data_IF_863891335109
#
_entry.id   IF_863891335109
#
_cell.length_a   1.000
_cell.length_b   1.000
_cell.length_c   1.000
_cell.angle_alpha   90.00
_cell.angle_beta   90.00
_cell.angle_gamma   90.00
#
_symmetry.space_group_name_H-M   'P 1'
#
loop_
_entity.id
_entity.type
_entity.pdbx_description
1 polymer ?
#
# COMPACT_ATOMS: atom_id res chain seq x y z
N UNK A 1 14.49 9.21 -9.81
CA UNK A 1 13.28 9.21 -8.56
C UNK A 1 12.57 10.41 -9.27
N UNK A 2 11.32 9.81 -9.48
CA UNK A 2 9.75 10.58 -9.66
C UNK A 2 9.42 10.75 -8.36
N UNK A 3 9.04 12.04 -8.05
CA UNK A 3 8.39 12.26 -6.47
C UNK A 3 7.26 11.29 -6.30
N UNK A 4 7.35 11.02 -5.33
CA UNK A 4 6.02 9.95 -4.45
C UNK A 4 5.11 11.41 -4.02
N UNK A 5 5.53 13.12 -3.84
CA UNK A 5 4.90 13.91 -3.11
C UNK A 5 3.36 14.35 -3.43
N UNK A 6 3.10 14.45 -4.81
CA UNK A 6 2.04 15.61 -5.32
C UNK A 6 0.81 14.55 -4.86
N UNK A 7 1.10 13.12 -5.15
CA UNK A 7 -0.17 12.12 -4.80
C UNK A 7 -0.42 11.93 -3.02
N UNK A 8 0.16 11.81 -2.23
CA UNK A 8 0.52 12.04 -0.69
C UNK A 8 -0.44 13.92 -0.35
N UNK A 9 0.05 14.95 -0.88
CA UNK A 9 -0.22 16.22 -0.11
C UNK A 9 -1.55 16.51 -0.83
N UNK A 10 -1.96 15.84 -2.42
CA UNK A 10 -3.92 16.02 -2.60
C UNK A 10 -4.54 14.94 -1.61
N UNK A 11 -4.24 13.77 -1.63
CA UNK A 11 -5.00 12.91 -0.66
C UNK A 11 -5.12 13.59 0.97
N UNK A 12 -4.29 14.12 1.45
CA UNK A 12 -4.18 14.55 2.45
C UNK A 12 -4.74 16.52 2.78
N UNK A 13 -4.98 16.65 2.01
CA UNK A 13 -5.94 17.71 1.45
C UNK A 13 -7.38 17.46 1.47
N UNK A 14 -7.83 16.58 0.96
CA UNK A 14 -9.00 15.75 1.03
C UNK A 14 -9.56 15.09 2.33
N UNK A 15 -8.33 15.21 3.40
CA UNK A 15 -9.14 14.75 4.49
C UNK A 15 -9.07 16.00 5.56
N UNK A 16 -8.61 17.35 5.26
CA UNK A 16 -9.14 18.51 5.59
C UNK A 16 -10.56 18.98 5.60
N UNK A 17 -10.98 18.66 4.39
CA UNK A 17 -12.01 18.97 4.00
C UNK A 17 -13.43 18.14 4.94
N UNK A 18 -13.39 17.17 5.30
CA UNK A 18 -14.07 16.18 6.07
C UNK A 18 -14.85 16.73 7.56
N UNK A 19 -14.12 17.41 7.91
CA UNK A 19 -15.27 18.36 9.08
C UNK A 19 -16.65 18.55 9.56
N UNK A 20 -16.97 19.10 7.98
CA UNK A 20 -18.10 19.82 8.36
C UNK A 20 -19.50 18.77 7.27
N UNK A 21 -19.79 17.61 7.04
CA UNK A 21 -20.37 16.91 6.34
C UNK A 21 -21.01 15.70 7.12
N UNK A 22 -22.15 15.52 7.56
CA UNK A 22 -22.39 14.26 8.86
C UNK A 22 -22.43 13.03 7.74
N UNK A 23 -22.30 12.97 6.55
CA UNK A 23 -22.80 12.15 5.73
C UNK A 23 -21.69 10.51 5.72
N UNK A 24 -22.29 9.49 5.38
CA UNK A 24 -21.65 8.32 6.16
C UNK A 24 -20.66 7.79 5.33
N UNK A 25 -20.29 8.03 3.90
CA UNK A 25 -19.31 7.94 3.06
C UNK A 25 -19.03 8.69 3.27
N UNK A 26 -18.56 9.72 3.74
CA UNK A 26 -17.29 10.47 4.27
C UNK A 26 -15.98 9.76 5.12
N UNK A 27 -16.85 9.83 6.17
CA UNK A 27 -16.07 8.89 7.33
C UNK A 27 -15.82 7.40 7.13
N UNK A 28 -16.22 6.82 6.09
CA UNK A 28 -15.71 5.62 5.11
C UNK A 28 -14.91 6.18 4.29
N UNK A 29 -14.32 7.40 3.43
CA UNK A 29 -13.62 7.44 2.61
C UNK A 29 -12.39 7.92 3.11
N UNK A 30 -12.43 9.03 4.46
CA UNK A 30 -11.37 9.00 5.33
C UNK A 30 -10.88 7.86 6.08
N UNK A 31 -11.42 7.14 6.62
CA UNK A 31 -10.84 5.85 6.76
C UNK A 31 -10.49 4.61 5.68
N UNK A 32 -10.79 4.72 4.71
CA UNK A 32 -10.53 3.92 3.62
C UNK A 32 -9.07 4.48 3.19
N UNK A 33 -9.03 6.00 3.13
CA UNK A 33 -7.97 7.05 2.70
C UNK A 33 -6.73 6.60 3.61
N UNK A 34 -7.10 6.79 4.55
CA UNK A 34 -6.01 6.52 6.17
C UNK A 34 -5.28 5.34 5.63
N UNK A 35 -5.86 4.08 5.69
CA UNK A 35 -5.38 2.65 5.66
C UNK A 35 -4.38 2.75 4.11
N UNK A 36 -5.18 3.29 3.26
CA UNK A 36 -4.40 3.47 1.64
C UNK A 36 -3.02 4.34 2.49
N UNK A 37 -2.92 5.27 2.57
CA UNK A 37 -1.98 6.50 2.77
C UNK A 37 -0.73 5.39 3.80
N UNK A 38 -1.11 4.86 5.22
CA UNK A 38 -0.27 3.75 5.85
C UNK A 38 0.30 2.98 4.87
N UNK A 39 -0.34 2.18 3.78
CA UNK A 39 0.13 1.14 3.34
C UNK A 39 1.41 1.08 2.62
N UNK A 40 0.69 2.48 1.69
CA UNK A 40 1.96 3.01 0.77
C UNK A 40 3.41 3.50 1.48
N UNK A 41 2.84 4.11 2.85
CA UNK A 41 4.34 4.45 3.51
C UNK A 41 5.54 3.22 4.00
N UNK A 42 4.25 2.35 4.44
CA UNK A 42 4.93 0.85 5.00
C UNK A 42 5.34 0.11 3.75
N UNK A 43 5.04 -0.14 2.90
CA UNK A 43 5.48 -0.73 1.44
C UNK A 43 7.06 0.44 0.64
N UNK A 44 7.13 1.65 0.61
CA UNK A 44 8.32 1.89 0.59
C UNK A 44 9.24 1.88 1.23
N UNK A 45 8.66 2.15 3.01
CA UNK A 45 9.78 1.92 3.64
C UNK A 45 10.41 0.61 3.48
N UNK A 46 10.04 -0.49 3.17
CA UNK A 46 9.87 -2.30 3.51
C UNK A 46 10.72 -2.28 2.16
N UNK A 47 10.08 -1.89 0.87
CA UNK A 47 11.09 -1.95 -0.17
C UNK A 47 12.42 -1.20 -0.48
N UNK A 48 12.45 -0.18 0.23
CA UNK A 48 14.12 0.51 0.34
C UNK A 48 14.80 -0.63 1.00
N UNK A 49 14.44 -1.25 1.44
CA UNK A 49 15.48 -2.56 2.71
C UNK A 49 15.65 -3.78 1.34
N UNK A 50 14.67 -3.71 0.87
CA UNK A 50 14.70 -5.04 -0.41
C UNK A 50 15.49 -4.84 -1.58
N UNK A 51 15.30 -3.66 -1.86
CA UNK A 51 16.52 -3.15 -2.93
C UNK A 51 17.71 -3.06 -2.57
N UNK A 52 18.29 -2.77 -1.62
CA UNK A 52 19.25 -2.76 -0.82
C UNK A 52 20.10 -4.26 -1.24
N UNK A 53 20.24 -4.79 -1.83
CA UNK A 53 20.90 -5.93 -2.49
C UNK A 53 22.15 -6.28 -1.23
N UNK A 54 23.10 -5.16 -0.63
CA UNK A 54 23.78 -5.17 0.42
C UNK A 54 23.25 -6.51 1.35
N UNK A 55 22.07 -5.47 2.24
CA UNK A 55 21.38 -6.24 2.93
C UNK A 55 20.66 -7.59 3.05
N UNK A 56 20.85 -7.85 1.57
CA UNK A 56 19.73 -9.16 1.32
C UNK A 56 20.32 -10.15 1.51
N UNK A 57 21.28 -10.15 0.77
CA UNK A 57 22.63 -11.21 0.95
C UNK A 57 23.55 -10.78 1.87
N UNK A 58 23.67 -10.13 3.08
CA UNK A 58 24.60 -10.22 3.99
C UNK A 58 24.38 -11.59 4.58
N UNK A 59 25.70 -12.07 5.17
CA UNK A 59 25.80 -13.30 6.09
C UNK A 59 25.85 -12.72 7.19
N UNK A 60 24.78 -12.68 7.78
CA UNK A 60 24.69 -12.19 9.50
C UNK A 60 23.53 -12.27 10.29
N UNK A 61 23.16 -13.00 11.43
CA UNK A 61 21.86 -12.42 11.81
C UNK A 61 21.04 -11.51 12.31
N UNK A 62 21.73 -9.91 12.12
CA UNK A 62 20.84 -9.42 12.43
C UNK A 62 19.70 -8.60 11.55
N UNK A 63 20.44 -8.35 10.15
CA UNK A 63 19.48 -8.60 8.90
C UNK A 63 18.39 -9.08 8.60
N UNK A 64 18.69 -10.69 8.66
CA UNK A 64 17.74 -11.27 8.00
C UNK A 64 16.12 -11.38 9.38
N UNK A 65 17.05 -11.26 10.62
CA UNK A 65 15.30 -11.02 11.44
C UNK A 65 14.38 -9.97 11.24
N UNK A 66 15.20 -8.80 10.97
CA UNK A 66 14.73 -7.55 10.52
C UNK A 66 14.18 -7.28 9.40
N UNK A 67 14.62 -8.18 8.39
CA UNK A 67 14.19 -8.33 6.57
C UNK A 67 12.60 -9.16 6.98
N UNK A 68 12.65 -10.28 7.91
CA UNK A 68 11.75 -11.02 8.10
C UNK A 68 10.36 -10.46 8.75
N UNK A 69 10.85 -9.93 9.78
CA UNK A 69 9.59 -8.68 10.29
C UNK A 69 9.17 -7.26 9.35
N UNK A 70 9.76 -7.26 8.73
CA UNK A 70 9.05 -6.34 7.68
C UNK A 70 7.88 -7.03 6.57
N UNK A 71 8.56 -7.65 5.86
CA UNK A 71 7.68 -8.97 5.18
C UNK A 71 6.54 -9.34 5.53
N UNK A 72 7.09 -10.04 7.47
CA UNK A 72 5.56 -10.45 8.01
C UNK A 72 4.72 -9.28 8.46
N UNK A 73 5.02 -8.52 8.90
CA UNK A 73 4.26 -7.06 9.10
C UNK A 73 3.02 -6.62 7.95
N UNK A 74 3.93 -6.41 6.61
CA UNK A 74 2.97 -6.46 5.67
C UNK A 74 2.06 -7.35 5.19
N UNK A 75 2.36 -8.40 5.11
CA UNK A 75 1.17 -10.17 5.29
C UNK A 75 0.16 -9.69 6.57
N UNK A 76 0.44 -9.36 7.83
CA UNK A 76 -0.39 -8.87 9.31
C UNK A 76 -1.11 -7.89 8.46
N UNK A 77 -0.63 -6.80 8.57
CA UNK A 77 -1.15 -5.44 8.21
C UNK A 77 -2.07 -5.16 6.94
N UNK A 78 -1.68 -6.14 5.72
CA UNK A 78 -2.33 -6.27 4.52
C UNK A 78 -3.75 -7.08 5.06
N UNK A 79 -3.87 -8.08 5.84
CA UNK A 79 -4.68 -8.92 6.16
C UNK A 79 -5.72 -8.19 7.04
N UNK A 80 -5.20 -7.24 8.27
CA UNK A 80 -5.94 -7.19 9.73
C UNK A 80 -6.85 -5.57 8.42
N UNK A 81 -6.24 -5.28 7.54
CA UNK A 81 -6.79 -3.77 7.13
C UNK A 81 -7.68 -4.28 5.68
N UNK A 82 -7.55 -5.74 5.39
CA UNK A 82 -8.70 -6.28 3.96
C UNK A 82 -9.62 -6.76 4.95
N UNK A 83 -9.59 -6.91 6.20
CA UNK A 83 -10.76 -7.41 7.22
C UNK A 83 -11.51 -6.12 7.31
N UNK A 84 -10.77 -5.10 7.94
CA UNK A 84 -11.21 -3.69 8.17
C UNK A 84 -11.93 -2.94 7.20
N UNK A 85 -11.66 -3.14 6.38
CA UNK A 85 -12.46 -3.04 4.89
C UNK A 85 -14.00 -3.52 4.39
N UNK A 86 -13.61 -4.87 4.85
CA UNK A 86 -14.80 -5.89 4.55
C UNK A 86 -15.99 -5.65 5.19
N UNK A 87 -15.52 -5.12 6.42
CA UNK A 87 -16.54 -4.66 7.22
C UNK A 87 -17.31 -3.53 7.16
N UNK A 88 -16.78 -2.73 6.02
CA UNK A 88 -16.91 -0.76 5.87
C UNK A 88 -18.29 -1.33 4.58
N UNK A 89 -19.15 -0.60 4.76
CA UNK A 89 -20.25 -0.65 3.29
C UNK A 89 -20.00 0.61 2.69
N UNK A 90 -19.48 0.68 1.29
CA UNK A 90 -19.20 2.00 0.68
C UNK A 90 -20.64 2.19 0.12
N UNK A 91 -20.77 3.69 0.39
CA UNK A 91 -22.16 3.92 -0.83
C UNK A 91 -21.50 3.91 -2.02
N UNK A 92 -22.34 4.15 -3.64
CA UNK A 92 -21.98 3.69 -4.41
C UNK A 92 -21.31 4.96 -5.54
N UNK A 93 -20.72 5.84 -4.81
CA UNK A 93 -19.76 6.66 -5.28
C UNK A 93 -18.71 6.68 -4.71
N UNK A 94 -18.40 5.87 -3.55
CA UNK A 94 -16.84 5.22 -2.99
C UNK A 94 -16.54 3.62 -3.25
N UNK A 95 -17.27 2.89 -4.18
CA UNK A 95 -17.07 1.45 -4.36
C UNK A 95 -15.78 1.23 -5.41
N UNK A 96 -15.91 2.74 -6.01
CA UNK A 96 -14.55 2.39 -7.27
C UNK A 96 -13.23 2.28 -6.08
N UNK A 97 -13.55 3.42 -5.37
CA UNK A 97 -12.11 3.56 -4.57
C UNK A 97 -11.60 2.33 -3.54
N UNK A 98 -13.19 1.87 -2.93
CA UNK A 98 -12.72 0.71 -2.14
C UNK A 98 -12.57 -0.79 -2.69
N UNK A 99 -12.89 -0.71 -3.86
CA UNK A 99 -12.24 -2.27 -4.78
C UNK A 99 -10.61 -1.78 -5.35
N UNK A 100 -10.29 -0.45 -5.71
CA UNK A 100 -8.71 -0.56 -5.92
C UNK A 100 -7.97 -0.41 -4.91
N UNK A 101 -8.45 0.52 -3.12
CA UNK A 101 -7.90 -0.73 -1.74
C UNK A 101 -7.63 -1.65 -1.76
N UNK A 102 -8.66 -2.53 -1.81
CA UNK A 102 -8.94 -4.15 -1.79
C UNK A 102 -7.71 -4.32 -2.90
N UNK A 103 -7.80 -4.16 -4.36
CA UNK A 103 -6.23 -4.95 -5.04
C UNK A 103 -5.53 -4.65 -4.65
N UNK A 104 -5.19 -3.00 -3.99
CA UNK A 104 -3.83 -2.82 -3.55
C UNK A 104 -3.55 -3.46 -2.09
N UNK A 105 -4.02 -3.68 -1.26
CA UNK A 105 -3.73 -4.55 0.04
C UNK A 105 -3.44 -5.76 -0.85
N UNK A 106 -4.44 -6.66 -1.51
CA UNK A 106 -3.85 -7.83 -1.92
C UNK A 106 -2.58 -7.98 -2.29
N UNK A 107 -2.38 -7.10 -3.14
CA UNK A 107 -0.72 -6.70 -3.54
C UNK A 107 -0.34 -6.93 -2.61
N UNK A 108 -0.04 -6.14 -1.46
CA UNK A 108 0.98 -5.81 -0.79
C UNK A 108 1.21 -7.18 -0.27
N UNK A 109 -0.55 -7.80 0.22
CA UNK A 109 0.17 -9.39 0.90
C UNK A 109 0.86 -10.09 0.11
N UNK A 110 0.65 -10.16 -1.59
CA UNK A 110 1.22 -10.84 -2.22
C UNK A 110 3.05 -10.76 -2.16
N UNK A 111 3.41 -9.47 -2.25
CA UNK A 111 4.56 -8.71 -1.87
C UNK A 111 5.20 -9.38 -0.92
N UNK A 112 4.60 -8.91 0.53
CA UNK A 112 4.95 -9.58 1.90
C UNK A 112 5.30 -11.11 1.56
N UNK A 113 4.65 -12.30 0.96
CA UNK A 113 4.44 -13.67 1.03
C UNK A 113 5.95 -13.86 0.26
N UNK A 114 6.00 -13.01 -0.62
CA UNK A 114 7.66 -13.47 -2.35
C UNK A 114 8.57 -13.00 -1.06
N UNK A 115 8.60 -11.46 -0.30
CA UNK A 115 9.41 -11.26 0.43
C UNK A 115 10.27 -12.53 1.50
N UNK A 116 8.68 -12.97 2.39
CA UNK A 116 9.32 -14.26 3.45
C UNK A 116 10.02 -15.22 2.90
N UNK A 117 9.31 -15.66 1.42
CA UNK A 117 9.49 -16.77 0.60
C UNK A 117 11.45 -16.77 0.32
N UNK A 118 11.31 -15.35 -0.38
CA UNK A 118 13.05 -15.15 -0.51
C UNK A 118 13.80 -15.34 0.50
N UNK A 119 13.51 -14.93 2.06
CA UNK A 119 14.24 -15.19 3.09
C UNK A 119 14.72 -16.97 3.81
N UNK A 120 13.38 -17.34 2.49
CA UNK A 120 13.83 -19.09 3.32
C UNK A 120 14.38 -19.98 2.87
N UNK A 121 14.53 -19.58 1.08
CA UNK A 121 15.19 -20.48 0.55
C UNK A 121 16.92 -20.31 0.31
N UNK A 122 17.67 -21.78 0.86
CA UNK A 122 18.65 -22.05 0.82
C UNK A 122 19.86 -21.50 -0.58
N UNK A 123 18.88 -21.81 -1.43
CA UNK A 123 20.08 -21.09 -1.94
C UNK A 123 20.40 -19.39 -2.87
N UNK A 124 21.23 -19.41 -3.39
CA UNK A 124 21.65 -18.05 -3.64
C UNK A 124 20.95 -17.91 -5.39
N UNK A 125 20.73 -18.75 -6.23
CA UNK A 125 20.41 -18.70 -7.29
C UNK A 125 18.55 -18.59 -7.15
N UNK A 126 17.87 -19.43 -6.35
CA UNK A 126 16.20 -19.06 -5.80
C UNK A 126 16.05 -18.05 -5.23
N UNK A 127 17.04 -17.58 -4.23
CA UNK A 127 16.98 -16.22 -3.60
C UNK A 127 16.78 -14.94 -4.82
N UNK A 128 17.74 -15.11 -5.74
CA UNK A 128 17.86 -14.48 -6.49
C UNK A 128 16.84 -14.11 -7.73
N UNK A 129 16.48 -15.06 -8.16
CA UNK A 129 15.02 -15.11 -8.60
C UNK A 129 13.80 -14.71 -8.45
N UNK A 130 13.49 -14.92 -6.72
CA UNK A 130 12.33 -14.67 -5.67
C UNK A 130 12.52 -13.06 -5.68
N UNK A 131 14.00 -12.51 -5.65
CA UNK A 131 14.34 -11.13 -5.43
C UNK A 131 14.24 -10.04 -6.40
N UNK A 132 14.11 -10.65 -7.70
CA UNK A 132 13.54 -10.49 -9.29
C UNK A 132 12.47 -9.88 -9.49
N UNK A 133 11.50 -11.62 -9.00
CA UNK A 133 10.49 -11.34 -8.65
C UNK A 133 9.59 -10.64 -7.94
N UNK A 134 9.99 -10.25 -6.59
CA UNK A 134 9.56 -9.49 -5.68
C UNK A 134 9.67 -7.86 -6.22
N UNK A 135 11.08 -7.31 -7.24
CA UNK A 135 11.42 -6.20 -7.84
C UNK A 135 10.03 -5.58 -8.66
N UNK A 136 9.58 -6.90 -9.18
CA UNK A 136 8.68 -6.82 -10.57
C UNK A 136 7.14 -7.04 -9.65
N UNK A 137 6.76 -7.28 -8.48
CA UNK A 137 5.80 -6.49 -7.86
C UNK A 137 5.37 -5.54 -6.94
N UNK A 138 6.52 -5.07 -6.86
CA UNK A 138 6.82 -3.47 -6.04
C UNK A 138 6.56 -2.67 -7.29
N UNK A 139 6.88 -2.54 -8.58
CA UNK A 139 6.93 -1.79 -10.19
C UNK A 139 5.36 -2.16 -10.37
N UNK A 140 4.42 -3.15 -10.38
CA UNK A 140 3.39 -2.95 -10.22
C UNK A 140 2.52 -2.61 -8.72
N UNK A 141 2.90 -2.33 -7.70
CA UNK A 141 2.60 -1.41 -6.51
C UNK A 141 2.87 -0.64 -6.59
N UNK A 142 3.38 0.37 -7.00
CA UNK A 142 3.85 1.54 -7.43
C UNK A 142 2.93 2.23 -8.28
N UNK A 143 2.49 1.82 -9.35
CA UNK A 143 1.35 1.95 -10.42
C UNK A 143 -0.17 2.07 -9.63
N UNK A 144 -0.68 1.67 -7.99
CA UNK A 144 -1.16 1.51 -8.00
C UNK A 144 -1.97 3.40 -7.25
N UNK A 145 -1.07 3.67 -6.70
CA UNK A 145 -1.02 5.09 -6.08
C UNK A 145 -1.45 6.58 -6.97
N UNK A 146 -1.41 6.70 -8.26
CA UNK A 146 -1.75 7.27 -8.90
C UNK A 146 -2.80 6.86 -9.70
N UNK A 147 -3.59 5.48 -10.27
CA UNK A 147 -4.39 5.14 -10.46
C UNK A 147 -5.44 5.35 -9.59
N UNK A 148 -5.62 5.12 -7.40
CA UNK A 148 -6.59 5.73 -6.81
C UNK A 148 -6.48 6.68 -6.64
N UNK A 149 -5.60 8.05 -6.84
CA UNK A 149 -5.62 9.41 -7.08
C UNK A 149 -6.68 9.75 -7.73
N UNK A 150 -6.80 9.12 -9.25
CA UNK A 150 -7.32 9.55 -10.13
C UNK A 150 -8.88 8.97 -9.94
N UNK A 151 -9.04 7.94 -9.61
CA UNK A 151 -10.21 7.50 -8.78
C UNK A 151 -11.34 8.40 -7.47
N UNK A 152 -10.19 9.04 -6.55
CA UNK A 152 -10.67 9.88 -5.61
C UNK A 152 -10.83 11.22 -6.45
N UNK A 153 -10.49 11.57 -7.26
CA UNK A 153 -10.35 13.15 -8.00
C UNK A 153 -11.54 12.99 -8.79
N UNK A 154 -12.08 11.85 -9.28
CA UNK A 154 -13.69 11.60 -9.91
C UNK A 154 -14.58 12.08 -8.86
N UNK A 155 -14.45 11.17 -7.38
CA UNK A 155 -15.04 11.22 -6.71
C UNK A 155 -15.24 12.58 -6.05
N UNK A 156 -14.38 13.14 -6.43
CA UNK A 156 -14.33 14.81 -5.45
C UNK A 156 -15.16 15.60 -6.21
N UNK A 157 -15.33 15.16 -8.02
CA UNK A 157 -15.56 16.27 -8.53
C UNK A 157 -17.60 16.22 -8.95
N UNK A 158 -17.71 14.38 -8.42
CA UNK A 158 -18.96 14.20 -8.55
C UNK A 158 -19.83 14.53 -7.01
N UNK A 159 -18.83 14.53 -5.80
CA UNK A 159 -19.76 15.11 -4.59
C UNK A 159 -19.63 16.44 -4.64
N UNK A 160 -18.92 17.19 -5.63
CA UNK A 160 -19.24 18.81 -5.03
C UNK A 160 -17.97 19.42 -4.44
N UNK A 161 -16.46 18.45 -3.97
CA UNK A 161 -15.46 19.12 -3.15
C UNK A 161 -14.37 19.13 -3.94
N UNK A 162 -14.09 19.83 -4.35
CA UNK A 162 -13.06 20.69 -5.79
C UNK A 162 -12.40 21.45 -4.89
N UNK A 163 -11.03 21.36 -4.37
CA UNK A 163 -10.10 22.52 -3.72
C UNK A 163 -10.57 23.60 -4.58
N UNK A 164 -10.57 24.82 -3.73
CA UNK A 164 -10.66 26.00 -5.23
C UNK A 164 -9.68 26.75 -5.19
#
# INVERSE_FOLDING_TARGET
>A
MKSLKPALLFLSLVLLFSCSSSNNDYAYNEKVTSIFLREMKQIDETDSVFKDTSKVYAKGFPDSILLSTKAENLINNSKVDLVNIADLKPGKEAVKFNEGVIAYLTAINDYGKTAQEMLQVKTTDEKKKLHDHLMLKYEKLNTYPDSLLEIQKVYLNEVGLQPK
#
